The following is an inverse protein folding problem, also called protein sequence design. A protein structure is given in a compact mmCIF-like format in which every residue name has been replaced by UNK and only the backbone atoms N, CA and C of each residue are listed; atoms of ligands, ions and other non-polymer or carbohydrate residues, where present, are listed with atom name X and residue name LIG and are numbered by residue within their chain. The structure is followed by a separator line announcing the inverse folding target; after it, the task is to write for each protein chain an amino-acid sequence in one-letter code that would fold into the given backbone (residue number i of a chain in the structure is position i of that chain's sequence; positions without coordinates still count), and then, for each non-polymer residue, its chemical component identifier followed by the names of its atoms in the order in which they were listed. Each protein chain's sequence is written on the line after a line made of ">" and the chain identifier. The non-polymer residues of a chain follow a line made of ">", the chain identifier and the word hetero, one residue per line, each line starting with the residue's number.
data_IF_049974331988
#
_entry.id   IF_049974331988
#
_cell.length_a   1.000
_cell.length_b   1.000
_cell.length_c   1.000
_cell.angle_alpha   90.00
_cell.angle_beta   90.00
_cell.angle_gamma   90.00
#
_symmetry.space_group_name_H-M   'P 1'
#
loop_
_entity.id
_entity.type
_entity.pdbx_description
1 polymer ?
#
# COMPACT_ATOMS: atom_id res chain seq x y z
N UNK A 1 26.93 -18.76 -20.61
CA UNK A 1 28.01 -18.24 -19.33
C UNK A 1 26.91 -17.06 -18.21
N UNK A 2 26.86 -17.34 -17.57
CA UNK A 2 26.17 -16.34 -16.35
C UNK A 2 27.80 -15.23 -16.47
N UNK A 3 27.32 -13.31 -16.85
CA UNK A 3 28.06 -12.80 -16.63
C UNK A 3 28.21 -12.65 -15.04
N UNK A 4 29.71 -12.34 -15.32
CA UNK A 4 30.68 -11.35 -13.70
C UNK A 4 30.32 -10.12 -13.43
N UNK A 5 28.97 -10.00 -13.30
CA UNK A 5 28.19 -8.67 -12.83
C UNK A 5 28.87 -7.93 -12.07
N UNK A 6 29.42 -8.38 -10.76
CA UNK A 6 29.87 -7.85 -9.54
C UNK A 6 31.05 -7.34 -9.96
N UNK A 7 31.89 -8.22 -11.30
CA UNK A 7 33.34 -7.70 -11.62
C UNK A 7 33.21 -6.48 -12.35
N UNK A 8 32.30 -6.36 -13.28
CA UNK A 8 32.32 -5.32 -13.93
C UNK A 8 32.40 -4.05 -13.54
N UNK A 9 33.35 -3.48 -14.09
CA UNK A 9 33.03 -1.74 -13.78
C UNK A 9 31.99 -0.70 -14.46
N UNK A 10 31.69 0.23 -14.13
CA UNK A 10 30.51 0.76 -14.17
C UNK A 10 30.27 0.95 -15.90
N UNK A 11 31.24 1.17 -16.32
CA UNK A 11 31.55 1.30 -17.76
C UNK A 11 31.07 0.06 -18.63
N UNK A 12 31.54 -1.19 -17.96
CA UNK A 12 31.22 -2.29 -18.40
C UNK A 12 29.70 -2.69 -18.39
N UNK A 13 29.39 -2.26 -17.53
CA UNK A 13 27.89 -2.38 -16.78
C UNK A 13 27.01 -1.78 -17.77
N UNK A 14 26.96 -0.83 -18.02
CA UNK A 14 26.62 -0.40 -19.30
C UNK A 14 26.26 -0.24 -20.20
N UNK A 15 27.40 -0.71 -20.95
CA UNK A 15 27.75 -1.42 -22.17
C UNK A 15 27.13 -2.77 -22.49
N UNK A 16 27.12 -3.70 -21.14
CA UNK A 16 26.39 -5.12 -20.99
C UNK A 16 24.62 -4.84 -21.16
N UNK A 17 24.16 -3.51 -20.49
CA UNK A 17 22.96 -2.70 -20.72
C UNK A 17 22.48 -2.84 -21.68
N UNK A 18 23.29 -1.89 -22.68
CA UNK A 18 23.22 -1.34 -24.23
C UNK A 18 23.63 -2.92 -24.77
N UNK A 19 23.61 -3.97 -24.82
CA UNK A 19 24.30 -4.61 -25.63
C UNK A 19 22.98 -6.25 -25.16
N UNK A 20 22.14 -6.04 -24.15
CA UNK A 20 21.18 -6.78 -23.51
C UNK A 20 21.64 -7.61 -22.96
N UNK A 21 23.14 -7.98 -22.61
CA UNK A 21 23.52 -9.36 -22.14
C UNK A 21 23.58 -10.01 -20.95
N UNK A 22 22.98 -8.99 -20.00
CA UNK A 22 22.45 -9.34 -18.84
C UNK A 22 21.05 -9.47 -18.44
N UNK A 23 21.22 -10.79 -18.02
CA UNK A 23 19.85 -11.51 -17.54
C UNK A 23 18.96 -11.30 -16.33
N UNK A 24 17.92 -11.39 -15.98
CA UNK A 24 16.96 -10.78 -14.91
C UNK A 24 16.12 -11.88 -14.54
N UNK A 25 15.89 -12.10 -13.15
CA UNK A 25 14.72 -13.12 -12.69
C UNK A 25 14.52 -11.69 -11.49
N UNK A 26 13.10 -11.72 -11.51
CA UNK A 26 11.98 -11.25 -11.22
C UNK A 26 11.21 -12.73 -10.36
N UNK A 27 11.35 -12.92 -8.56
CA UNK A 27 10.59 -13.53 -7.74
C UNK A 27 9.91 -12.84 -7.17
N UNK A 28 8.15 -13.08 -7.62
CA UNK A 28 7.64 -13.17 -7.02
C UNK A 28 6.75 -11.69 -8.03
N UNK A 29 5.53 -12.56 -9.42
CA UNK A 29 5.46 -11.63 -10.62
C UNK A 29 3.93 -11.31 -10.56
N UNK A 30 3.62 -10.63 -8.94
CA UNK A 30 2.19 -10.22 -8.87
C UNK A 30 2.14 -8.79 -9.00
N UNK A 31 1.34 -8.16 -8.16
CA UNK A 31 1.05 -6.75 -8.57
C UNK A 31 2.03 -5.32 -8.78
N UNK A 32 3.16 -6.14 -7.93
CA UNK A 32 4.39 -5.43 -8.23
C UNK A 32 5.78 -5.98 -9.09
N UNK A 33 5.68 -7.07 -8.70
CA UNK A 33 6.81 -7.43 -9.37
C UNK A 33 7.03 -8.09 -10.95
N UNK A 34 5.60 -8.33 -11.51
CA UNK A 34 4.98 -8.15 -12.88
C UNK A 34 5.39 -6.87 -13.63
N UNK A 35 4.72 -5.77 -13.07
CA UNK A 35 5.47 -4.17 -14.06
C UNK A 35 6.79 -4.17 -14.10
N UNK A 36 7.15 -4.61 -12.75
CA UNK A 36 8.94 -4.56 -12.79
C UNK A 36 9.45 -5.36 -13.91
N UNK A 37 9.20 -6.49 -13.86
CA UNK A 37 9.90 -7.48 -14.80
C UNK A 37 9.47 -7.02 -16.27
N UNK A 38 8.22 -6.63 -16.55
CA UNK A 38 8.24 -6.31 -17.65
C UNK A 38 8.61 -4.53 -18.24
N UNK A 39 8.83 -4.00 -16.92
CA UNK A 39 9.93 -3.16 -17.39
C UNK A 39 10.86 -3.21 -17.99
N UNK A 40 12.20 -4.25 -17.36
CA UNK A 40 13.40 -4.96 -17.42
C UNK A 40 13.19 -5.41 -18.99
N UNK A 41 11.79 -6.03 -19.18
CA UNK A 41 11.91 -6.84 -20.85
C UNK A 41 11.94 -6.20 -21.43
N UNK A 42 10.77 -5.10 -21.43
CA UNK A 42 10.80 -3.69 -22.04
C UNK A 42 12.17 -2.83 -23.14
N UNK A 43 13.32 -3.00 -22.28
CA UNK A 43 14.72 -2.42 -22.58
C UNK A 43 15.09 -3.20 -23.40
N UNK A 44 14.94 -4.52 -23.95
CA UNK A 44 15.50 -5.61 -24.42
C UNK A 44 16.10 -6.65 -23.79
N UNK A 45 16.11 -6.55 -22.49
CA UNK A 45 16.71 -7.50 -21.79
C UNK A 45 16.24 -8.74 -21.62
N UNK A 46 16.78 -9.99 -21.25
CA UNK A 46 16.09 -11.31 -21.04
C UNK A 46 15.83 -10.93 -19.76
N UNK A 47 14.20 -11.41 -19.59
CA UNK A 47 13.53 -11.13 -18.39
C UNK A 47 13.42 -12.24 -17.76
N UNK A 48 12.78 -13.45 -17.13
CA UNK A 48 12.29 -14.06 -15.87
C UNK A 48 11.36 -13.86 -15.07
N UNK A 49 10.33 -14.29 -15.16
CA UNK A 49 9.48 -14.14 -13.53
C UNK A 49 9.01 -15.62 -13.05
N UNK A 50 9.75 -15.19 -12.07
CA UNK A 50 9.51 -16.83 -10.74
C UNK A 50 8.30 -16.60 -10.20
N UNK A 51 7.16 -17.27 -9.71
CA UNK A 51 5.99 -17.55 -9.20
C UNK A 51 5.91 -19.05 -8.91
N UNK A 52 5.36 -18.93 -7.50
CA UNK A 52 4.68 -20.23 -7.15
C UNK A 52 3.63 -20.93 -7.60
N UNK A 53 2.75 -19.77 -8.20
CA UNK A 53 1.35 -19.57 -8.27
C UNK A 53 1.74 -20.43 -10.18
N UNK A 54 1.61 -21.79 -10.63
CA UNK A 54 1.94 -21.98 -11.91
C UNK A 54 0.39 -21.60 -12.57
N UNK A 55 -1.19 -21.29 -12.29
CA UNK A 55 -1.92 -20.65 -12.49
C UNK A 55 -1.67 -19.50 -12.90
N UNK A 56 -1.15 -18.72 -12.47
CA UNK A 56 -1.10 -16.98 -13.10
C UNK A 56 0.65 -17.94 -13.82
N UNK A 57 1.66 -18.34 -13.87
CA UNK A 57 2.34 -18.75 -14.63
C UNK A 57 1.85 -18.63 -15.47
N UNK A 58 1.11 -20.08 -15.97
CA UNK A 58 -0.05 -20.47 -17.01
C UNK A 58 -0.40 -19.31 -17.82
N UNK A 59 -1.19 -18.40 -17.43
CA UNK A 59 -1.81 -17.43 -17.72
C UNK A 59 -0.91 -16.24 -18.38
N UNK A 60 0.20 -15.81 -17.86
CA UNK A 60 1.37 -15.23 -18.26
C UNK A 60 2.02 -15.76 -19.57
N UNK A 61 2.00 -16.95 -19.52
CA UNK A 61 2.73 -17.48 -20.75
C UNK A 61 1.47 -18.10 -21.87
N UNK A 62 0.34 -17.86 -21.80
CA UNK A 62 -0.58 -18.22 -22.67
C UNK A 62 -0.76 -16.42 -23.20
N UNK A 63 -0.75 -15.48 -22.95
CA UNK A 63 -0.58 -14.19 -23.32
C UNK A 63 -2.25 -13.42 -22.42
N UNK A 64 -2.77 -13.89 -21.52
CA UNK A 64 -3.52 -13.21 -20.43
C UNK A 64 -2.82 -12.32 -19.33
N UNK A 65 -2.69 -11.22 -19.44
CA UNK A 65 -2.22 -10.49 -18.88
C UNK A 65 -3.11 -9.97 -17.49
N UNK A 66 -2.78 -10.07 -16.20
CA UNK A 66 -3.65 -10.33 -15.04
C UNK A 66 -4.21 -8.73 -14.44
N UNK A 67 -3.05 -7.76 -14.44
CA UNK A 67 -3.63 -6.08 -13.51
C UNK A 67 -4.32 -5.53 -14.94
N UNK A 68 -5.20 -5.74 -14.96
CA UNK A 68 -6.15 -5.17 -16.04
C UNK A 68 -6.46 -3.59 -15.60
N UNK A 69 -6.21 -3.20 -14.00
CA UNK A 69 -6.46 -1.52 -13.47
C UNK A 69 -5.10 -1.46 -13.97
N UNK A 70 -3.52 -1.68 -14.50
CA UNK A 70 -2.40 -0.94 -14.53
C UNK A 70 -2.12 -0.26 -16.24
N UNK A 71 -2.70 0.64 -16.36
CA UNK A 71 -2.61 1.61 -17.56
C UNK A 71 -1.20 0.92 -18.01
N UNK A 72 -0.80 0.74 -19.37
CA UNK A 72 0.32 1.25 -20.07
C UNK A 72 0.97 -0.55 -20.36
N UNK A 73 0.90 -1.41 -19.23
CA UNK A 73 1.11 -2.53 -18.96
C UNK A 73 1.00 -3.81 -19.97
N UNK A 74 -0.57 -3.75 -20.15
CA UNK A 74 -1.06 -4.47 -21.09
C UNK A 74 -0.38 -4.69 -22.04
N UNK A 75 -0.12 -3.38 -23.13
CA UNK A 75 0.64 -3.12 -24.21
C UNK A 75 1.85 -3.63 -24.30
N UNK A 76 2.96 -2.87 -23.15
CA UNK A 76 4.43 -3.64 -22.43
C UNK A 76 4.42 -5.12 -22.56
N UNK A 77 3.35 -5.74 -22.09
CA UNK A 77 3.14 -6.88 -21.99
C UNK A 77 2.86 -8.03 -23.74
N UNK A 78 2.22 -7.43 -24.15
CA UNK A 78 1.94 -7.99 -25.00
C UNK A 78 3.48 -7.88 -26.47
N UNK A 79 4.01 -6.54 -26.47
CA UNK A 79 5.54 -6.35 -26.66
C UNK A 79 6.48 -7.09 -26.59
N UNK A 80 6.39 -7.81 -25.00
CA UNK A 80 7.75 -8.20 -24.65
C UNK A 80 7.78 -9.79 -24.87
N UNK A 81 6.51 -10.20 -24.97
CA UNK A 81 6.01 -11.58 -25.18
C UNK A 81 5.96 -12.51 -26.47
N UNK A 82 5.66 -10.93 -27.61
CA UNK A 82 6.71 -11.10 -29.15
C UNK A 82 7.64 -10.82 -29.37
N UNK A 83 8.58 -10.22 -28.62
CA UNK A 83 9.93 -10.34 -28.85
C UNK A 83 10.74 -11.61 -27.99
N UNK A 84 9.73 -12.39 -26.97
CA UNK A 84 10.44 -13.25 -26.54
C UNK A 84 11.41 -12.76 -25.43
N UNK A 85 11.48 -11.44 -25.07
CA UNK A 85 12.05 -11.08 -23.68
C UNK A 85 11.58 -11.24 -22.19
N UNK A 86 10.23 -11.32 -22.02
CA UNK A 86 9.67 -12.15 -20.93
C UNK A 86 9.16 -13.35 -20.88
N UNK A 87 9.34 -13.94 -20.16
CA UNK A 87 9.05 -15.43 -19.74
C UNK A 87 8.33 -15.79 -18.25
N UNK A 88 7.19 -16.70 -17.94
CA UNK A 88 6.77 -16.91 -16.55
C UNK A 88 7.32 -18.24 -16.46
N UNK A 89 7.99 -18.65 -15.05
CA UNK A 89 7.78 -19.70 -14.73
C UNK A 89 7.91 -20.26 -13.32
N UNK A 90 7.56 -21.69 -12.87
CA UNK A 90 7.43 -22.04 -11.52
C UNK A 90 8.44 -22.81 -10.79
N UNK A 91 9.41 -22.97 -11.89
CA UNK A 91 10.79 -23.65 -10.95
C UNK A 91 11.61 -22.70 -10.85
N UNK A 92 12.40 -22.79 -9.94
CA UNK A 92 13.01 -21.74 -9.16
C UNK A 92 14.34 -21.93 -9.77
N UNK A 93 15.11 -23.13 -10.43
CA UNK A 93 16.49 -23.63 -10.28
C UNK A 93 17.24 -22.65 -11.24
N UNK A 94 16.60 -23.44 -12.38
CA UNK A 94 17.30 -22.22 -14.10
C UNK A 94 16.82 -20.79 -14.06
N UNK A 95 15.35 -20.34 -13.62
CA UNK A 95 15.50 -19.25 -13.46
C UNK A 95 16.26 -18.55 -12.54
N UNK A 96 16.98 -19.09 -11.43
CA UNK A 96 17.75 -18.38 -10.29
C UNK A 96 19.35 -18.71 -10.95
N UNK A 97 19.91 -19.58 -11.46
CA UNK A 97 21.00 -20.27 -12.45
C UNK A 97 21.69 -19.84 -13.31
N UNK A 98 20.45 -19.33 -14.26
CA UNK A 98 20.78 -18.49 -15.51
C UNK A 98 20.41 -16.88 -15.39
N UNK A 99 20.62 -16.38 -14.39
CA UNK A 99 20.13 -15.01 -14.06
C UNK A 99 21.64 -14.46 -13.68
N UNK A 100 21.88 -13.26 -14.02
CA UNK A 100 22.88 -12.33 -13.35
C UNK A 100 22.84 -11.59 -12.35
N UNK A 101 21.14 -10.95 -12.60
CA UNK A 101 20.20 -10.18 -11.09
C UNK A 101 19.12 -10.84 -10.93
N UNK A 102 18.96 -10.72 -9.55
CA UNK A 102 17.76 -11.74 -8.95
C UNK A 102 17.12 -10.63 -8.06
N UNK A 103 15.66 -9.99 -8.83
CA UNK A 103 14.78 -9.39 -7.93
C UNK A 103 13.93 -9.46 -7.04
N UNK A 104 13.68 -9.95 -5.61
CA UNK A 104 12.69 -10.12 -4.98
C UNK A 104 11.39 -9.06 -4.76
N UNK A 105 10.53 -9.45 -5.11
CA UNK A 105 9.60 -8.46 -5.01
C UNK A 105 7.93 -9.50 -4.95
N UNK A 106 8.42 -10.12 -3.51
CA UNK A 106 7.38 -10.66 -2.56
C UNK A 106 6.50 -10.07 -1.89
N UNK A 107 5.09 -11.01 -1.72
CA UNK A 107 4.16 -10.45 -0.44
C UNK A 107 4.82 -10.28 0.85
N UNK A 108 4.66 -9.45 1.57
CA UNK A 108 5.24 -9.36 3.27
C UNK A 108 3.99 -9.27 4.04
N UNK A 109 2.73 -10.36 4.57
CA UNK A 109 1.93 -9.89 4.80
C UNK A 109 2.19 -9.67 6.81
N UNK A 110 1.13 -9.18 7.16
CA UNK A 110 1.19 -9.01 8.61
C UNK A 110 0.57 -10.56 8.83
N UNK A 111 0.72 -11.01 10.06
CA UNK A 111 -0.38 -12.34 10.89
C UNK A 111 -1.28 -11.26 11.90
N UNK A 112 -2.40 -12.06 12.14
CA UNK A 112 -3.43 -11.27 13.25
C UNK A 112 -2.58 -10.54 14.72
N UNK A 113 -1.41 -11.49 14.83
CA UNK A 113 -0.23 -10.22 16.59
C UNK A 113 -0.05 -8.76 15.38
N UNK A 114 0.08 -8.70 14.32
CA UNK A 114 0.46 -7.59 13.38
C UNK A 114 1.88 -7.81 14.12
N UNK A 115 2.63 -9.07 13.82
CA UNK A 115 3.93 -9.25 13.57
C UNK A 115 3.90 -9.91 11.77
N UNK A 116 4.87 -9.24 11.45
CA UNK A 116 5.45 -9.26 9.65
C UNK A 116 5.50 -10.70 9.60
N UNK A 117 5.17 -11.58 8.55
CA UNK A 117 5.82 -12.75 8.19
C UNK A 117 6.83 -12.65 6.81
N UNK A 118 7.95 -13.43 6.94
CA UNK A 118 9.06 -13.18 5.81
C UNK A 118 9.09 -14.41 5.59
N UNK A 119 8.36 -15.32 5.94
CA UNK A 119 8.62 -16.88 5.28
C UNK A 119 8.58 -17.25 3.51
N UNK A 120 7.98 -16.09 3.09
CA UNK A 120 8.65 -16.48 1.42
C UNK A 120 9.95 -15.80 1.25
N UNK A 121 10.54 -14.74 2.12
CA UNK A 121 11.81 -14.78 1.84
C UNK A 121 12.73 -14.84 2.05
N UNK A 122 12.20 -16.34 3.35
CA UNK A 122 13.19 -16.62 3.92
C UNK A 122 13.15 -18.45 3.12
N UNK A 123 12.43 -18.82 2.50
CA UNK A 123 11.99 -19.57 1.40
C UNK A 123 13.06 -19.64 0.42
N UNK A 124 12.73 -18.51 -0.31
CA UNK A 124 13.34 -17.76 -1.57
C UNK A 124 15.21 -17.50 -1.08
N UNK A 125 15.33 -17.56 0.02
CA UNK A 125 17.00 -17.11 0.27
C UNK A 125 17.61 -18.50 0.33
N UNK A 126 16.52 -19.49 1.09
CA UNK A 126 17.02 -21.04 0.83
C UNK A 126 17.81 -21.31 -0.54
N UNK A 127 16.54 -20.93 -1.52
CA UNK A 127 16.56 -21.61 -2.88
C UNK A 127 17.70 -20.69 -3.64
N UNK A 128 17.70 -19.45 -3.00
CA UNK A 128 19.04 -18.34 -3.45
C UNK A 128 20.79 -19.51 -2.79
N UNK A 129 20.28 -19.98 -1.80
CA UNK A 129 21.89 -20.87 -1.12
C UNK A 129 22.21 -21.96 -2.33
N UNK A 130 21.06 -22.69 -2.94
CA UNK A 130 21.12 -23.27 -3.65
C UNK A 130 21.68 -23.48 -5.71
N UNK A 131 20.85 -22.56 -5.87
CA UNK A 131 20.91 -22.18 -6.95
C UNK A 131 21.66 -20.74 -7.46
N UNK A 132 21.89 -20.14 -6.38
CA UNK A 132 22.61 -18.70 -6.81
C UNK A 132 24.14 -19.03 -7.82
N UNK A 133 24.55 -18.16 -8.91
CA UNK A 133 26.12 -18.34 -8.65
C UNK A 133 26.85 -17.29 -8.45
N UNK A 134 27.86 -17.52 -8.43
CA UNK A 134 29.10 -16.33 -7.84
C UNK A 134 28.85 -15.58 -9.35
N UNK A 135 29.30 -14.58 -8.12
CA UNK A 135 29.28 -13.17 -9.07
C UNK A 135 27.87 -12.59 -9.92
N UNK A 136 26.44 -13.09 -8.73
CA UNK A 136 25.50 -13.00 -9.33
C UNK A 136 24.90 -11.29 -8.49
N UNK A 137 23.66 -10.53 -8.31
CA UNK A 137 23.37 -9.88 -7.72
C UNK A 137 21.87 -9.92 -6.96
N UNK A 138 21.74 -9.92 -6.27
CA UNK A 138 20.50 -10.22 -5.16
C UNK A 138 19.88 -8.37 -5.00
N UNK A 139 18.44 -8.17 -5.56
CA UNK A 139 17.94 -7.18 -5.40
C UNK A 139 16.80 -6.97 -4.48
N UNK A 140 16.54 -6.39 -2.72
CA UNK A 140 15.42 -6.54 -2.60
C UNK A 140 14.25 -5.13 -3.14
N UNK A 141 13.27 -5.61 -3.52
CA UNK A 141 12.63 -4.67 -3.63
C UNK A 141 11.40 -4.88 -2.40
N UNK A 142 11.29 -5.64 -1.86
CA UNK A 142 9.94 -6.73 -1.02
C UNK A 142 9.90 -5.58 0.50
N UNK A 143 8.68 -5.25 0.52
CA UNK A 143 9.04 -3.87 1.85
C UNK A 143 9.69 -4.96 3.36
N UNK A 144 10.46 -4.50 3.61
CA UNK A 144 11.63 -5.52 5.04
C UNK A 144 11.18 -4.37 6.24
N UNK A 145 11.85 -4.89 7.37
CA UNK A 145 11.95 -4.09 8.37
C UNK A 145 13.43 -3.69 8.38
N UNK A 146 14.04 -2.72 8.84
CA UNK A 146 15.62 -2.29 8.56
C UNK A 146 16.49 -3.22 9.60
N UNK A 147 17.22 -4.05 8.64
CA UNK A 147 18.28 -4.83 9.32
C UNK A 147 17.88 -5.93 9.24
N UNK A 148 16.59 -6.34 8.24
CA UNK A 148 16.06 -7.62 7.89
C UNK A 148 17.66 -8.45 7.16
N UNK A 149 17.39 -7.69 5.54
CA UNK A 149 18.60 -7.96 4.76
C UNK A 149 19.75 -8.56 5.60
N UNK A 150 20.08 -7.82 6.68
CA UNK A 150 21.76 -7.74 7.21
C UNK A 150 21.67 -9.13 7.96
N UNK A 151 20.95 -9.11 8.62
CA UNK A 151 20.93 -9.86 10.05
C UNK A 151 20.34 -10.72 9.66
N UNK A 152 19.57 -11.45 9.09
CA UNK A 152 18.76 -12.62 8.41
C UNK A 152 18.73 -12.95 6.98
N UNK A 153 18.62 -12.57 5.88
CA UNK A 153 18.13 -12.27 4.94
C UNK A 153 19.72 -13.37 4.22
N UNK A 154 20.80 -12.12 4.20
CA UNK A 154 22.32 -12.56 4.02
C UNK A 154 22.93 -13.60 4.46
N UNK A 155 22.35 -14.42 5.85
CA UNK A 155 22.78 -15.40 6.66
C UNK A 155 22.04 -16.75 6.25
N UNK A 156 20.99 -16.58 5.43
CA UNK A 156 20.30 -17.78 4.87
C UNK A 156 20.61 -18.09 3.79
N UNK A 157 20.66 -16.32 2.34
CA UNK A 157 21.71 -16.72 0.91
C UNK A 157 23.14 -17.60 1.47
N UNK A 158 23.83 -17.17 2.30
CA UNK A 158 25.25 -18.16 2.26
C UNK A 158 25.21 -19.41 3.00
N UNK A 159 24.38 -19.39 3.62
CA UNK A 159 23.75 -20.99 4.63
C UNK A 159 25.68 -21.19 5.10
N UNK A 160 25.95 -22.83 5.29
CA UNK A 160 26.76 -23.35 6.14
C UNK A 160 27.95 -23.87 5.42
N UNK A 161 27.63 -23.70 3.82
CA UNK A 161 28.57 -24.29 3.44
C UNK A 161 29.87 -23.46 2.39
N UNK A 162 29.88 -21.75 2.95
CA UNK A 162 30.71 -21.08 2.32
C UNK A 162 31.16 -21.09 1.25
N UNK A 163 30.23 -20.78 0.37
CA UNK A 163 30.03 -21.04 -1.12
C UNK A 163 29.51 -19.59 -1.37
N UNK A 164 28.57 -19.43 -0.67
CA UNK A 164 28.58 -17.83 -1.13
C UNK A 164 28.94 -16.83 0.20
N UNK A 165 29.43 -15.46 0.23
CA UNK A 165 29.66 -14.86 0.61
C UNK A 165 29.52 -13.28 -0.05
N UNK A 166 28.18 -12.62 1.13
CA UNK A 166 27.86 -11.25 0.42
C UNK A 166 29.08 -10.32 0.30
N UNK A 167 28.97 -9.46 -0.75
CA UNK A 167 30.08 -8.54 -0.75
C UNK A 167 31.70 -8.78 -1.47
N UNK A 168 31.50 -10.77 -1.55
CA UNK A 168 32.78 -10.95 -2.10
C UNK A 168 31.95 -11.61 -3.31
N UNK A 169 31.57 -12.75 -2.92
CA UNK A 169 31.44 -13.66 -4.52
C UNK A 169 29.86 -13.34 -5.05
N UNK A 170 28.99 -13.02 -4.23
CA UNK A 170 27.73 -12.36 -4.53
C UNK A 170 27.29 -11.12 -3.98
N UNK A 171 26.51 -10.21 -4.84
CA UNK A 171 26.05 -8.88 -4.78
C UNK A 171 24.67 -8.63 -3.65
N UNK A 172 24.61 -8.09 -2.65
CA UNK A 172 23.17 -7.58 -2.58
C UNK A 172 22.89 -6.29 -1.91
N UNK A 173 21.52 -6.06 -2.66
CA UNK A 173 21.09 -4.79 -1.94
C UNK A 173 19.37 -4.61 -2.16
N UNK A 174 18.98 -3.03 -1.79
CA UNK A 174 17.70 -3.12 -1.24
C UNK A 174 17.09 -2.09 -2.19
N UNK A 175 16.58 -2.50 -3.50
CA UNK A 175 16.10 -1.09 -3.98
C UNK A 175 14.01 -0.95 -3.44
N UNK A 176 13.53 -0.71 -2.20
CA UNK A 176 12.26 -0.69 -2.14
C UNK A 176 11.69 0.01 -3.16
N UNK A 177 10.43 -0.37 -3.41
CA UNK A 177 9.51 0.35 -4.34
C UNK A 177 8.29 1.28 -3.85
N UNK A 178 8.36 2.28 -4.32
CA UNK A 178 6.96 2.83 -3.74
C UNK A 178 5.77 3.60 -4.44
N UNK A 179 5.66 2.81 -5.45
CA UNK A 179 4.33 2.83 -6.56
C UNK A 179 3.10 2.93 -6.04
N UNK A 180 2.05 3.57 -6.65
CA UNK A 180 0.79 3.01 -6.19
C UNK A 180 0.39 2.16 -7.05
N UNK A 181 -0.60 1.26 -6.45
CA UNK A 181 -1.51 0.64 -7.46
C UNK A 181 -2.90 1.36 -7.92
N UNK A 182 -2.69 0.83 -9.19
CA UNK A 182 -3.55 1.42 -10.28
C UNK A 182 -2.81 2.97 -11.04
N UNK A 183 -1.26 3.01 -10.95
CA UNK A 183 -0.64 4.14 -10.77
C UNK A 183 0.88 4.17 -10.98
N UNK A 184 0.77 2.38 -11.26
CA UNK A 184 2.38 2.00 -11.12
C UNK A 184 3.37 2.83 -11.86
N UNK A 185 3.10 2.71 -13.89
CA UNK A 185 3.99 2.89 -14.45
C UNK A 185 4.51 4.51 -14.19
N UNK A 186 3.41 5.66 -13.86
CA UNK A 186 3.68 6.83 -13.58
C UNK A 186 4.63 7.12 -12.80
N UNK A 187 4.47 6.51 -11.20
CA UNK A 187 4.98 6.61 -10.46
C UNK A 187 6.79 6.00 -10.49
N UNK A 188 6.88 4.45 -11.02
CA UNK A 188 8.37 4.69 -11.24
C UNK A 188 8.71 5.26 -12.08
N UNK A 189 8.56 6.41 -13.29
CA UNK A 189 8.42 6.81 -14.44
C UNK A 189 8.65 8.33 -13.94
N UNK A 190 8.79 8.54 -12.59
CA UNK A 190 8.37 9.75 -12.32
C UNK A 190 9.16 9.83 -10.88
N UNK A 191 9.29 8.93 -10.25
CA UNK A 191 9.82 8.85 -8.83
C UNK A 191 11.16 8.49 -8.37
N UNK A 192 12.22 9.30 -7.59
CA UNK A 192 13.41 9.25 -7.28
C UNK A 192 13.36 7.58 -6.99
N UNK A 193 14.21 6.75 -7.20
CA UNK A 193 14.51 5.49 -6.16
C UNK A 193 15.41 5.82 -5.40
N UNK A 194 15.51 4.85 -4.17
CA UNK A 194 16.32 4.60 -3.23
C UNK A 194 17.15 3.17 -3.27
N UNK A 195 18.42 3.33 -3.28
CA UNK A 195 19.47 2.34 -3.21
C UNK A 195 20.13 2.41 -2.17
N UNK A 196 20.04 1.22 -1.36
CA UNK A 196 21.22 0.78 -0.15
C UNK A 196 21.81 -0.44 -0.94
N UNK A 197 22.88 -0.79 -0.79
CA UNK A 197 23.89 -2.05 -1.13
C UNK A 197 24.54 -2.13 0.14
N UNK A 198 25.35 -3.75 0.21
CA UNK A 198 26.22 -4.14 0.84
C UNK A 198 27.50 -3.45 0.78
N UNK A 199 28.03 -2.55 -0.40
CA UNK A 199 29.26 -2.05 -0.59
C UNK A 199 28.79 -0.80 -1.99
N UNK A 200 29.52 0.14 -1.68
CA UNK A 200 29.53 1.15 -2.69
C UNK A 200 29.13 0.75 -4.28
N UNK A 201 30.30 -0.39 -4.44
CA UNK A 201 29.80 -0.99 -5.98
C UNK A 201 29.19 -1.74 -6.20
N UNK A 202 28.67 -2.61 -5.69
CA UNK A 202 26.92 -2.95 -5.62
C UNK A 202 26.51 -2.16 -6.01
N UNK A 203 26.26 -1.08 -5.25
CA UNK A 203 24.80 -0.15 -5.28
C UNK A 203 25.18 0.77 -6.52
N UNK A 204 26.34 1.51 -7.62
CA UNK A 204 26.70 1.88 -8.31
C UNK A 204 26.01 0.93 -9.76
N UNK A 205 26.09 -0.61 -9.75
CA UNK A 205 25.83 -1.57 -10.43
C UNK A 205 24.20 -1.47 -10.30
N UNK A 206 23.94 -1.44 -8.94
CA UNK A 206 22.01 -1.22 -8.97
C UNK A 206 21.48 0.07 -9.66
N UNK A 207 22.37 1.18 -9.82
CA UNK A 207 22.19 2.63 -9.79
C UNK A 207 21.56 2.47 -11.51
N UNK A 208 22.90 1.76 -12.17
CA UNK A 208 22.96 1.33 -13.63
C UNK A 208 21.86 0.72 -14.15
N UNK A 209 21.70 -0.44 -13.51
CA UNK A 209 20.22 -1.23 -13.85
C UNK A 209 18.97 -0.64 -13.53
N UNK A 210 18.86 0.37 -12.36
CA UNK A 210 17.53 0.96 -12.54
C UNK A 210 17.22 2.34 -13.44
N UNK A 211 18.72 2.58 -13.59
CA UNK A 211 18.72 3.91 -14.38
C UNK A 211 18.27 3.30 -15.80
N UNK A 212 18.87 1.98 -16.45
CA UNK A 212 18.41 1.75 -17.81
C UNK A 212 16.81 2.11 -18.34
N UNK A 213 15.85 1.60 -16.90
CA UNK A 213 14.75 1.62 -16.79
C UNK A 213 14.06 2.48 -17.15
N UNK A 214 14.15 3.03 -15.39
CA UNK A 214 13.35 4.26 -15.53
C UNK A 214 14.65 5.38 -15.48
N UNK A 215 14.01 6.36 -16.26
CA UNK A 215 14.50 7.90 -15.91
C UNK A 215 14.37 8.84 -15.12
N UNK A 216 14.40 8.38 -13.67
CA UNK A 216 14.79 8.52 -12.89
C UNK A 216 15.62 8.60 -11.77
N UNK A 217 15.68 9.98 -10.47
CA UNK A 217 17.44 10.17 -9.86
C UNK A 217 17.05 8.56 -8.73
N UNK A 218 18.48 8.60 -9.09
CA UNK A 218 18.85 7.66 -7.95
C UNK A 218 19.47 7.67 -6.87
N UNK A 219 18.35 7.64 -5.45
CA UNK A 219 18.92 8.45 -4.53
C UNK A 219 19.81 7.32 -3.79
N UNK A 220 21.56 7.44 -3.46
CA UNK A 220 21.95 5.83 -2.74
C UNK A 220 22.25 6.83 -1.51
N UNK A 221 22.22 5.29 -0.85
CA UNK A 221 21.91 5.22 1.12
C UNK A 221 23.15 4.27 0.92
N UNK A 222 23.80 4.61 2.34
CA UNK A 222 24.76 3.63 2.83
C UNK A 222 24.75 1.92 2.67
N UNK A 223 23.36 1.60 3.33
CA UNK A 223 23.34 0.53 3.29
C UNK A 223 22.11 0.25 3.14
N UNK A 224 21.42 -1.24 3.38
CA UNK A 224 20.12 -2.06 2.61
C UNK A 224 19.04 -1.32 4.39
N UNK A 225 19.64 -1.32 5.07
CA UNK A 225 18.61 -1.39 6.55
C UNK A 225 18.69 0.43 6.21
N UNK A 226 19.19 1.40 5.90
CA UNK A 226 18.77 2.65 5.61
C UNK A 226 17.64 2.60 4.81
N UNK A 227 17.70 2.14 3.64
CA UNK A 227 17.09 2.32 2.25
C UNK A 227 15.95 1.49 2.79
N UNK A 228 15.37 0.81 3.27
CA UNK A 228 14.24 -0.08 4.21
C UNK A 228 13.62 1.24 5.61
N UNK A 229 14.31 1.88 6.27
CA UNK A 229 14.35 2.41 6.70
C UNK A 229 13.17 4.18 6.42
N UNK A 230 13.97 4.55 5.46
CA UNK A 230 13.64 5.69 4.67
C UNK A 230 12.30 5.28 3.87
N UNK A 231 12.08 3.83 3.39
CA UNK A 231 10.89 3.44 2.89
C UNK A 231 9.77 3.46 4.23
N UNK A 232 9.91 3.19 5.29
CA UNK A 232 9.12 2.42 6.23
C UNK A 232 8.28 4.03 7.07
N UNK A 233 9.91 4.87 7.06
CA UNK A 233 9.47 6.43 7.74
C UNK A 233 8.73 6.90 7.21
N UNK A 234 8.25 7.24 5.79
CA UNK A 234 7.15 8.07 5.01
C UNK A 234 5.81 7.71 5.61
N UNK A 235 5.65 6.55 5.52
CA UNK A 235 4.39 6.11 5.89
C UNK A 235 4.11 6.17 7.69
N UNK A 236 5.29 5.71 8.28
CA UNK A 236 4.68 6.28 9.64
C UNK A 236 4.91 7.60 10.50
N UNK A 237 5.50 8.33 9.00
CA UNK A 237 5.06 9.95 9.24
C UNK A 237 3.86 10.32 9.32
N UNK A 238 3.37 9.74 8.44
CA UNK A 238 1.81 9.66 7.89
C UNK A 238 0.37 9.18 9.10
N UNK A 239 0.88 8.28 9.36
CA UNK A 239 0.30 7.61 10.12
C UNK A 239 0.29 8.39 11.93
N UNK A 240 1.38 8.45 12.24
CA UNK A 240 1.55 9.71 13.42
C UNK A 240 0.62 10.89 12.95
N UNK A 241 0.92 11.38 11.70
CA UNK A 241 0.28 13.27 11.84
C UNK A 241 -0.91 13.23 11.83
N UNK A 242 -1.89 11.99 10.73
CA UNK A 242 -3.20 11.67 11.01
C UNK A 242 -3.45 11.51 12.47
N UNK A 243 -3.05 10.49 13.17
CA UNK A 243 -3.46 10.54 14.58
C UNK A 243 -3.24 11.44 15.63
N UNK A 244 -2.65 12.30 15.39
CA UNK A 244 -2.58 13.68 15.99
C UNK A 244 -3.52 14.61 15.41
N UNK A 245 -3.59 14.87 13.91
CA UNK A 245 -5.07 15.73 13.44
C UNK A 245 -6.63 15.30 14.13
N UNK A 246 -6.51 13.53 13.94
CA UNK A 246 -7.83 12.93 14.89
C UNK A 246 -7.46 13.37 16.32
N UNK A 247 -6.86 13.16 16.91
CA UNK A 247 -6.71 13.41 18.45
C UNK A 247 -7.22 15.09 18.38
N UNK A 248 -6.74 15.95 17.89
CA UNK A 248 -6.83 17.41 17.79
C UNK A 248 -8.50 17.94 17.97
N UNK A 249 -9.27 16.82 16.34
CA UNK A 249 -10.49 16.76 16.69
C UNK A 249 -10.99 16.40 17.34
N UNK A 250 -10.95 15.73 18.04
CA UNK A 250 -11.91 15.09 19.21
C UNK A 250 -12.03 15.65 20.18
N UNK A 251 -10.80 16.73 20.66
CA UNK A 251 -10.95 18.09 21.43
C UNK A 251 -11.50 19.43 20.67
N UNK A 252 -11.61 19.28 19.52
CA UNK A 252 -11.97 20.55 18.59
C UNK A 252 -13.68 20.43 18.94
N UNK A 253 -14.12 19.14 19.05
CA UNK A 253 -15.78 18.90 18.73
C UNK A 253 -15.82 19.01 20.44
N UNK A 254 -15.28 18.80 21.31
CA UNK A 254 -16.15 19.23 22.88
C UNK A 254 -15.63 21.05 23.58
N UNK A 255 -14.62 21.81 21.92
CA UNK A 255 -14.84 22.96 22.14
C UNK A 255 -15.66 23.71 21.21
N UNK A 256 -16.35 22.91 20.58
CA UNK A 256 -17.53 23.47 19.43
C UNK A 256 -15.99 24.43 18.11
N UNK A 257 -14.74 24.04 18.20
CA UNK A 257 -14.13 24.60 17.20
C UNK A 257 -14.28 23.86 15.94
N UNK A 258 -14.58 24.10 14.46
CA UNK A 258 -14.48 23.81 13.22
C UNK A 258 -13.22 23.30 13.29
N UNK A 259 -12.34 22.17 13.02
CA UNK A 259 -11.16 21.40 12.85
C UNK A 259 -11.11 21.52 11.04
N UNK A 260 -11.38 21.67 10.19
CA UNK A 260 -11.35 22.02 9.03
C UNK A 260 -10.76 23.25 8.81
N UNK A 261 -11.65 24.61 9.54
CA UNK A 261 -11.31 25.45 9.72
C UNK A 261 -9.99 25.84 9.72
N UNK A 262 -9.36 25.14 11.44
CA UNK A 262 -7.91 25.34 12.06
C UNK A 262 -7.50 24.83 11.00
N UNK A 263 -7.43 23.62 10.45
CA UNK A 263 -6.82 23.08 9.09
C UNK A 263 -6.23 23.80 7.90
N UNK A 264 -7.38 24.46 7.67
CA UNK A 264 -7.15 25.60 6.55
C UNK A 264 -6.55 26.38 6.69
N UNK A 265 -6.75 27.53 7.91
CA UNK A 265 -5.85 28.60 8.41
C UNK A 265 -4.24 28.10 8.39
N UNK A 266 -4.14 26.69 9.20
CA UNK A 266 -2.72 26.35 9.78
C UNK A 266 -2.15 25.88 8.69
N UNK A 267 -2.31 25.92 7.39
CA UNK A 267 -1.74 25.14 5.62
C UNK A 267 -1.15 26.59 5.50
N UNK A 268 -1.75 27.87 5.70
CA UNK A 268 -0.66 29.07 5.55
C UNK A 268 0.78 29.52 6.36
N UNK A 269 0.90 28.47 7.60
CA UNK A 269 2.34 28.16 8.29
C UNK A 269 3.16 27.41 7.01
N UNK A 270 4.63 27.91 6.95
CA UNK A 270 5.41 27.46 5.90
C UNK A 270 5.95 25.65 6.95
N UNK A 271 6.18 25.66 8.16
CA UNK A 271 6.16 24.53 8.94
C UNK A 271 5.08 23.49 9.17
N UNK A 272 3.79 23.99 8.71
CA UNK A 272 2.43 23.06 8.49
C UNK A 272 2.32 21.39 7.52
N UNK A 273 3.07 20.87 7.75
CA UNK A 273 1.80 19.54 6.95
C UNK A 273 0.70 19.50 7.34
N UNK A 274 0.15 19.21 6.50
CA UNK A 274 -1.71 19.58 6.85
C UNK A 274 -1.86 17.66 6.47
N UNK A 275 -2.87 17.29 7.18
CA UNK A 275 -3.65 15.52 7.15
C UNK A 275 -4.97 15.92 7.69
N UNK A 276 -5.57 15.40 7.06
CA UNK A 276 -6.55 15.40 7.08
C UNK A 276 -7.83 14.50 8.54
N UNK A 277 -8.40 14.47 9.45
CA UNK A 277 -9.06 13.67 10.11
C UNK A 277 -9.90 13.01 9.62
N UNK A 278 -9.79 11.74 10.17
CA UNK A 278 -10.92 10.51 8.94
C UNK A 278 -11.46 9.67 10.05
N UNK A 279 -12.32 8.49 9.72
CA UNK A 279 -12.66 7.70 10.90
C UNK A 279 -11.71 6.45 10.74
N UNK A 280 -10.65 6.73 10.38
CA UNK A 280 -9.68 5.80 10.93
C UNK A 280 -8.10 5.80 9.98
N UNK A 281 -7.48 4.66 9.93
CA UNK A 281 -6.15 4.46 8.80
C UNK A 281 -6.37 3.35 8.74
N UNK A 282 -6.41 3.14 7.35
CA UNK A 282 -6.54 1.62 6.63
C UNK A 282 -5.55 1.73 5.33
N UNK A 283 -5.37 0.76 4.27
CA UNK A 283 -4.60 0.35 3.39
C UNK A 283 -3.77 -0.53 4.13
N UNK A 284 -2.65 -1.30 2.74
CA UNK A 284 -1.61 -2.36 3.40
C UNK A 284 -0.23 -1.73 3.95
N UNK A 285 -0.32 -0.37 3.83
CA UNK A 285 1.03 0.02 3.63
C UNK A 285 0.99 1.23 5.04
N UNK A 286 0.10 2.06 5.75
CA UNK A 286 0.05 2.94 6.90
C UNK A 286 0.44 2.27 8.07
N UNK A 287 -0.79 1.46 8.24
CA UNK A 287 -1.07 0.64 9.47
C UNK A 287 0.21 -0.35 9.78
N UNK A 288 0.69 -0.85 8.81
CA UNK A 288 1.48 -2.36 8.52
C UNK A 288 2.80 -1.67 9.33
N UNK A 289 3.63 -0.80 8.18
CA UNK A 289 4.59 -0.49 8.18
C UNK A 289 5.06 0.50 9.92
N UNK A 290 4.11 1.03 10.62
CA UNK A 290 4.22 1.51 11.76
C UNK A 290 3.96 0.12 12.67
N UNK A 291 3.31 -0.54 12.66
CA UNK A 291 3.93 -2.33 13.33
C UNK A 291 4.88 -2.95 13.36
N UNK A 292 5.69 -2.96 11.80
CA UNK A 292 7.01 -3.13 11.35
C UNK A 292 7.72 -2.56 12.55
N UNK A 293 7.94 -0.72 12.05
CA UNK A 293 8.91 -0.32 13.34
C UNK A 293 8.62 -0.77 14.91
N UNK A 294 7.17 -1.11 15.09
CA UNK A 294 7.10 -1.31 17.06
C UNK A 294 7.47 -2.53 16.91
N UNK A 295 7.24 -3.52 16.02
CA UNK A 295 8.01 -5.11 15.96
C UNK A 295 9.86 -4.98 16.38
N UNK A 296 10.02 -4.31 15.50
CA UNK A 296 11.91 -4.13 15.18
C UNK A 296 11.94 -2.93 16.60
N UNK A 297 11.02 -2.32 17.02
CA UNK A 297 11.71 -1.70 18.55
C UNK A 297 11.77 -2.68 19.47
N UNK A 298 11.04 -3.27 19.68
CA UNK A 298 10.35 -4.88 20.73
C UNK A 298 11.72 -5.98 20.66
N UNK A 299 12.29 -6.34 19.32
CA UNK A 299 13.27 -6.80 19.28
C UNK A 299 14.64 -6.23 19.73
N UNK A 300 14.11 -4.96 19.55
CA UNK A 300 16.11 -4.60 20.42
C UNK A 300 15.32 -4.25 22.14
N UNK A 301 14.70 -4.24 22.47
CA UNK A 301 14.11 -4.44 23.92
C UNK A 301 13.88 -2.56 24.20
N UNK A 302 13.59 -2.09 23.09
CA UNK A 302 13.31 -0.65 23.10
C UNK A 302 11.66 -0.77 23.06
N UNK A 303 11.33 0.85 23.41
CA UNK A 303 9.40 0.97 22.81
C UNK A 303 9.44 2.00 22.62
N UNK A 304 8.95 2.42 21.24
CA UNK A 304 8.07 3.93 20.70
C UNK A 304 6.64 4.53 20.83
N UNK A 305 7.28 4.59 22.03
CA UNK A 305 5.74 5.22 22.81
C UNK A 305 4.65 6.08 21.46
N UNK A 306 5.52 6.73 21.01
CA UNK A 306 4.37 7.74 19.61
C UNK A 306 3.75 7.30 18.75
N UNK A 307 4.68 6.21 17.82
CA UNK A 307 3.84 5.03 17.26
C UNK A 307 2.92 4.40 17.64
N UNK A 308 2.99 4.09 18.92
CA UNK A 308 2.36 2.95 19.87
C UNK A 308 0.90 4.05 20.03
N UNK A 309 1.14 4.94 20.42
CA UNK A 309 0.01 5.69 20.67
C UNK A 309 -0.85 6.36 19.58
N UNK A 310 0.08 6.53 18.25
CA UNK A 310 -0.75 7.04 17.16
C UNK A 310 -1.35 5.71 16.48
N UNK A 311 -1.31 4.41 16.41
CA UNK A 311 -1.88 3.60 16.40
C UNK A 311 -2.96 3.40 16.82
N UNK A 312 -2.77 3.26 18.19
CA UNK A 312 -3.75 3.16 19.27
C UNK A 312 -5.30 4.61 19.01
N UNK A 313 -4.57 5.96 18.72
CA UNK A 313 -5.84 7.12 18.68
C UNK A 313 -6.19 6.63 17.07
N UNK A 314 -5.61 6.45 15.91
CA UNK A 314 -6.14 5.65 14.31
C UNK A 314 -7.10 4.58 14.66
N UNK A 315 -6.52 3.49 15.41
CA UNK A 315 -7.83 2.59 15.66
C UNK A 315 -8.67 2.47 16.56
N UNK A 316 -9.22 3.61 17.35
CA UNK A 316 -9.66 3.98 17.91
C UNK A 316 -10.79 5.00 17.50
N UNK A 317 -10.35 5.46 15.77
CA UNK A 317 -11.45 6.26 15.43
C UNK A 317 -13.02 5.69 14.71
N UNK A 318 -13.16 4.75 14.42
CA UNK A 318 -13.94 3.93 14.04
C UNK A 318 -14.80 3.85 15.45
N UNK A 319 -14.77 4.03 16.44
CA UNK A 319 -15.33 3.99 18.05
C UNK A 319 -16.43 4.90 18.09
N UNK A 320 -14.77 5.79 17.80
CA UNK A 320 -15.37 7.60 18.18
C UNK A 320 -16.26 7.81 17.00
N UNK A 321 -16.54 7.32 15.66
CA UNK A 321 -17.35 8.00 14.96
C UNK A 321 -18.73 6.99 15.43
N UNK A 322 -18.84 6.12 16.04
CA UNK A 322 -19.74 5.82 16.71
C UNK A 322 -20.37 6.03 17.94
N UNK A 323 -19.73 6.60 18.58
CA UNK A 323 -20.22 7.97 19.74
C UNK A 323 -20.59 9.15 19.03
N UNK A 324 -20.49 9.46 17.84
CA UNK A 324 -20.95 10.16 16.75
C UNK A 324 -22.06 10.11 16.40
N UNK A 325 -22.34 8.89 15.96
CA UNK A 325 -23.94 8.51 15.45
C UNK A 325 -24.68 8.38 16.79
N UNK A 326 -24.16 7.62 17.86
CA UNK A 326 -25.21 7.83 18.74
C UNK A 326 -25.72 9.00 19.63
N UNK A 327 -24.59 10.34 19.49
CA UNK A 327 -25.32 11.52 20.43
C UNK A 327 -26.17 12.08 19.30
N UNK A 328 -25.77 11.76 18.29
CA UNK A 328 -27.14 11.86 17.25
C UNK A 328 -28.21 11.97 16.79
N UNK A 329 -28.10 10.58 17.21
CA UNK A 329 -29.71 9.81 17.22
C UNK A 329 -30.36 9.73 18.34
N UNK A 330 -29.59 9.85 19.56
CA UNK A 330 -30.63 10.62 21.16
C UNK A 330 -30.90 11.73 20.94
N UNK A 331 -29.98 12.78 20.51
CA UNK A 331 -30.53 14.15 19.81
C UNK A 331 -31.58 14.00 19.27
N UNK A 332 -31.63 13.11 18.46
CA UNK A 332 -32.55 13.34 17.56
C UNK A 332 -34.31 12.26 18.00
N UNK A 333 -33.94 11.95 19.49
CA UNK A 333 -34.95 10.89 19.81
C UNK A 333 -35.14 9.51 19.17
N UNK A 334 -34.55 9.19 18.37
CA UNK A 334 -34.25 8.14 17.31
C UNK A 334 -33.60 6.66 17.74
N UNK A 335 -34.47 5.46 17.52
CA UNK A 335 -33.58 4.27 18.35
C UNK A 335 -33.07 4.24 17.19
N UNK A 336 -31.52 4.06 17.83
CA UNK A 336 -30.35 3.56 16.80
C UNK A 336 -30.88 1.77 16.24
N UNK A 337 -31.05 1.35 17.14
CA UNK A 337 -31.29 -0.26 16.82
C UNK A 337 -32.29 -0.84 16.07
N UNK A 338 -33.16 0.21 15.55
CA UNK A 338 -33.91 -0.06 14.84
C UNK A 338 -33.81 0.87 13.44
N UNK A 339 -33.12 1.65 13.37
CA UNK A 339 -32.85 2.49 12.29
C UNK A 339 -31.67 1.90 10.93
N UNK A 340 -32.54 2.48 9.91
CA UNK A 340 -31.30 1.72 8.66
C UNK A 340 -30.66 3.16 8.44
N UNK A 341 -28.91 2.49 8.37
CA UNK A 341 -28.24 3.40 8.72
C UNK A 341 -27.26 3.36 6.66
N UNK A 342 -26.99 4.07 6.17
CA UNK A 342 -26.31 4.24 5.10
C UNK A 342 -25.19 4.58 4.91
N UNK A 343 -24.45 3.32 4.54
CA UNK A 343 -22.35 3.81 4.76
C UNK A 343 -22.30 4.25 3.50
N UNK A 344 -21.29 5.45 3.08
CA UNK A 344 -20.89 5.89 1.96
C UNK A 344 -19.52 5.91 1.56
N UNK A 345 -18.91 5.04 1.12
CA UNK A 345 -17.75 4.47 1.15
C UNK A 345 -17.14 3.47 2.00
N UNK A 346 -16.07 2.10 1.15
CA UNK A 346 -15.80 1.24 2.26
C UNK A 346 -14.76 1.31 2.06
N UNK A 347 -13.94 1.64 0.67
CA UNK A 347 -13.03 1.65 0.81
C UNK A 347 -11.70 2.11 1.70
N UNK A 348 -10.31 1.58 1.93
CA UNK A 348 -9.29 2.29 2.45
C UNK A 348 -8.95 3.97 2.60
N UNK A 349 -8.82 4.42 1.03
CA UNK A 349 -8.49 5.52 0.08
C UNK A 349 -9.55 5.64 -0.57
N UNK A 350 -9.78 7.02 -1.42
CA UNK A 350 -11.18 7.22 -2.34
C UNK A 350 -10.69 6.32 -3.13
N UNK A 351 -11.46 6.62 -4.13
CA UNK A 351 -11.17 5.81 -5.60
C UNK A 351 -10.54 4.90 -6.14
N UNK A 352 -10.42 3.82 -5.04
CA UNK A 352 -9.60 2.50 -5.46
C UNK A 352 -10.69 1.46 -5.00
N UNK A 353 -10.81 0.29 -5.48
CA UNK A 353 -11.27 -1.11 -5.54
C UNK A 353 -10.70 -1.78 -4.84
N UNK A 354 -10.50 -1.17 -2.75
CA UNK A 354 -10.12 -1.99 -2.20
C UNK A 354 -10.41 -1.55 -0.52
N UNK A 355 -10.48 -3.10 0.28
CA UNK A 355 -11.13 -2.82 1.18
C UNK A 355 -10.30 -3.07 2.67
N UNK A 356 -9.05 -3.42 2.37
CA UNK A 356 -7.90 -3.97 2.90
C UNK A 356 -7.60 -2.74 4.36
N UNK A 357 -8.15 -3.42 5.62
CA UNK A 357 -7.68 -2.73 6.82
C UNK A 357 -8.92 -1.84 6.56
N UNK A 358 -9.72 -1.57 5.70
CA UNK A 358 -10.86 0.05 6.26
C UNK A 358 -11.41 0.18 7.38
N UNK A 359 -11.66 1.12 7.65
CA UNK A 359 -12.14 1.37 8.87
C UNK A 359 -13.78 1.73 9.25
N UNK A 360 -14.17 1.64 7.63
CA UNK A 360 -15.47 0.92 7.72
C UNK A 360 -16.20 -0.25 8.08
N UNK A 361 -15.17 -1.24 8.16
CA UNK A 361 -15.74 -2.37 8.50
C UNK A 361 -15.92 -2.56 10.06
N UNK A 362 -15.43 -2.25 11.28
CA UNK A 362 -15.37 -1.59 12.35
C UNK A 362 -16.81 -1.21 12.86
N UNK A 363 -16.72 0.13 11.97
CA UNK A 363 -18.20 0.43 12.20
C UNK A 363 -19.88 -0.12 11.53
N UNK A 364 -19.45 -0.47 10.57
CA UNK A 364 -20.81 -1.62 10.09
C UNK A 364 -20.53 -2.79 11.06
N UNK A 365 -19.81 -3.61 11.68
CA UNK A 365 -19.64 -4.64 12.40
C UNK A 365 -20.82 -4.12 13.56
N UNK A 366 -20.03 -2.61 14.22
CA UNK A 366 -20.47 -2.59 15.78
C UNK A 366 -21.62 -1.74 15.61
N UNK A 367 -22.55 -1.05 13.76
CA UNK A 367 -23.54 -1.16 13.85
C UNK A 367 -24.61 -2.00 13.84
N UNK A 368 -24.10 -3.32 13.47
CA UNK A 368 -24.99 -4.45 13.82
C UNK A 368 -25.37 -4.79 14.70
N UNK A 369 -24.10 -5.04 15.83
CA UNK A 369 -24.18 -5.55 16.82
C UNK A 369 -25.26 -4.60 17.99
N UNK A 370 -25.24 -3.78 17.74
CA UNK A 370 -26.80 -2.78 17.86
C UNK A 370 -27.88 -2.89 17.33
N UNK A 371 -27.64 -4.07 16.66
CA UNK A 371 -28.96 -4.21 15.90
C UNK A 371 -29.94 -3.62 14.89
N UNK A 372 -28.94 -2.14 14.50
CA UNK A 372 -29.22 -1.50 13.27
C UNK A 372 -29.23 -2.08 11.90
N UNK A 373 -29.80 -1.72 11.13
CA UNK A 373 -30.04 -2.15 9.50
C UNK A 373 -29.03 -1.01 8.81
N UNK A 374 -28.09 -2.10 8.14
CA UNK A 374 -26.64 -1.14 7.53
C UNK A 374 -27.31 -1.56 6.11
N UNK A 375 -26.80 -0.84 5.06
CA UNK A 375 -26.80 -0.61 4.11
C UNK A 375 -25.57 0.60 3.61
N UNK A 376 -25.05 -0.74 2.48
CA UNK A 376 -23.83 0.29 1.53
C UNK A 376 -23.61 0.96 0.27
N UNK A 377 -23.73 1.82 -0.05
CA UNK A 377 -23.17 2.45 -1.08
C UNK A 377 -21.52 2.91 -1.38
N UNK A 378 -20.94 2.13 -2.18
CA UNK A 378 -19.64 2.37 -2.83
C UNK A 378 -19.45 2.13 -4.31
N UNK A 379 -19.15 3.30 -4.99
CA UNK A 379 -19.57 3.25 -6.24
C UNK A 379 -18.32 1.79 -6.93
N UNK A 380 -17.15 1.67 -6.12
CA UNK A 380 -16.72 0.53 -6.41
C UNK A 380 -17.41 -0.61 -6.66
N UNK A 381 -18.12 -1.67 -5.79
CA UNK A 381 -18.24 -2.15 -5.54
C UNK A 381 -19.96 -2.41 -5.67
N UNK A 382 -20.91 -2.04 -6.47
CA UNK A 382 -21.94 -1.82 -7.07
C UNK A 382 -22.73 -3.51 -7.03
N UNK A 383 -23.52 -3.44 -5.83
CA UNK A 383 -23.82 -4.87 -6.28
C UNK A 383 -23.76 -6.13 -5.99
N UNK A 384 -22.45 -6.22 -5.16
CA UNK A 384 -21.13 -7.13 -4.82
C UNK A 384 -21.26 -6.86 -3.16
N UNK A 385 -21.31 -8.34 -2.55
CA UNK A 385 -21.87 -8.84 -0.98
C UNK A 385 -20.18 -8.27 -0.73
N UNK A 386 -20.08 -7.20 0.44
CA UNK A 386 -19.13 -6.79 0.86
C UNK A 386 -19.29 -6.83 2.62
N UNK A 387 -18.88 -7.24 3.74
CA UNK A 387 -19.03 -7.42 4.65
C UNK A 387 -20.41 -8.12 5.33
N UNK A 388 -20.86 -8.60 4.40
CA UNK A 388 -22.27 -9.59 4.68
C UNK A 388 -23.21 -9.09 4.32
N UNK A 389 -22.88 -7.60 3.52
CA UNK A 389 -23.91 -6.74 2.54
C UNK A 389 -23.98 -6.73 1.78
N UNK A 390 -24.92 -6.52 0.99
CA UNK A 390 -24.98 -6.37 -0.82
C UNK A 390 -25.00 -4.76 -0.66
N UNK A 391 -23.84 -4.16 -1.47
CA UNK A 391 -24.17 -3.09 -1.84
C UNK A 391 -24.68 -2.34 -3.22
N UNK A 392 -25.60 -1.29 -2.57
CA UNK A 392 -26.50 -0.56 -3.47
C UNK A 392 -25.73 0.00 -5.08
N UNK A 393 -27.22 -0.46 -5.99
CA UNK A 393 -26.87 0.14 -7.05
C UNK A 393 -26.67 1.40 -7.28
N UNK A 394 -27.37 1.86 -6.48
CA UNK A 394 -28.15 3.51 -7.05
C UNK A 394 -27.81 4.16 -5.47
N UNK A 395 -27.30 4.92 -5.48
CA UNK A 395 -26.66 6.49 -4.17
C UNK A 395 -28.10 6.47 -3.83
N UNK A 396 -28.76 7.49 -4.77
CA UNK A 396 -30.24 7.97 -4.21
C UNK A 396 -31.01 7.14 -4.21
N UNK A 397 -31.30 5.86 -5.12
CA UNK A 397 -32.53 4.60 -4.68
C UNK A 397 -31.81 4.37 -3.24
N UNK A 398 -31.02 4.00 -3.18
CA UNK A 398 -30.77 3.32 -1.48
C UNK A 398 -31.07 3.98 -0.35
N UNK A 399 -30.75 5.28 -0.60
CA UNK A 399 -31.67 5.98 0.30
C UNK A 399 -32.94 6.12 1.06
N UNK A 400 -33.72 5.23 0.04
CA UNK A 400 -35.28 4.94 0.76
C UNK A 400 -35.29 4.41 2.06
N UNK A 401 -36.49 4.87 2.77
CA UNK A 401 -36.25 4.34 4.11
C UNK A 401 -34.62 4.07 4.76
N UNK A 402 -33.74 5.02 4.65
CA UNK A 402 -32.52 5.59 5.77
C UNK A 402 -33.06 6.02 6.77
N UNK A 403 -32.67 6.21 7.77
CA UNK A 403 -32.69 7.11 8.96
C UNK A 403 -31.83 8.14 8.90
N UNK A 404 -30.07 7.51 8.81
CA UNK A 404 -29.02 8.08 8.68
C UNK A 404 -27.68 7.76 7.61
N UNK A 405 -27.60 8.56 6.76
CA UNK A 405 -25.75 8.68 6.52
C UNK A 405 -24.52 8.22 7.21
N UNK A 406 -23.90 7.99 7.04
CA UNK A 406 -22.35 7.95 7.46
C UNK A 406 -21.44 7.57 6.30
N UNK A 407 -20.64 9.18 6.20
CA UNK A 407 -19.67 8.49 4.90
C UNK A 407 -18.64 8.76 5.46
N UNK A 408 -17.56 7.26 5.28
CA UNK A 408 -16.35 7.00 5.75
C UNK A 408 -15.26 7.79 5.12
N UNK A 409 -15.35 7.36 3.50
CA UNK A 409 -14.63 7.76 2.53
C UNK A 409 -15.20 8.38 1.56
N UNK A 410 -14.29 9.72 1.13
CA UNK A 410 -14.40 10.82 0.10
C UNK A 410 -14.33 10.31 -1.04
N UNK A 411 -14.96 9.84 -2.33
CA UNK A 411 -15.10 9.29 -3.41
C UNK A 411 -15.36 10.67 -3.83
N UNK A 412 -14.60 10.80 -5.54
CA UNK A 412 -14.80 12.24 -5.98
C UNK A 412 -16.36 12.24 -6.09
N UNK A 413 -17.09 11.08 -6.48
CA UNK A 413 -18.84 10.72 -6.61
C UNK A 413 -19.31 11.40 -5.64
N UNK A 414 -18.44 11.50 -4.47
CA UNK A 414 -19.47 12.02 -3.17
C UNK A 414 -19.29 13.64 -2.71
N UNK A 415 -18.13 14.43 -4.15
CA UNK A 415 -17.92 15.32 -3.59
C UNK A 415 -19.01 16.28 -4.45
N UNK A 416 -20.20 16.30 -5.08
CA UNK A 416 -21.36 16.55 -5.93
C UNK A 416 -22.56 15.90 -5.69
N UNK A 417 -22.68 15.17 -4.55
CA UNK A 417 -23.94 15.16 -3.43
C UNK A 417 -24.99 15.84 -3.75
N UNK A 418 -25.91 16.13 -4.10
CA UNK A 418 -27.18 17.00 -4.14
C UNK A 418 -27.72 16.68 -2.41
N UNK A 419 -27.66 17.73 -1.53
CA UNK A 419 -27.79 17.77 -0.49
C UNK A 419 -29.32 17.84 0.43
N UNK A 420 -30.35 18.36 -0.81
CA UNK A 420 -31.91 18.62 -1.18
C UNK A 420 -32.08 16.99 -1.15
N UNK A 421 -31.54 16.33 -2.33
CA UNK A 421 -32.09 15.00 -2.68
C UNK A 421 -31.65 14.07 -1.19
N UNK A 422 -30.98 14.06 -0.83
CA UNK A 422 -30.40 13.17 0.60
C UNK A 422 -31.68 13.70 1.71
N UNK A 423 -32.00 15.26 1.71
CA UNK A 423 -32.76 15.34 3.00
C UNK A 423 -33.74 14.86 2.14
N UNK A 424 -34.95 14.70 0.90
CA UNK A 424 -35.96 14.71 0.39
C UNK A 424 -36.20 12.99 0.47
N UNK A 425 -35.12 12.58 0.42
CA UNK A 425 -35.63 10.78 -0.02
C UNK A 425 -35.22 10.36 1.52
N UNK A 426 -34.79 10.24 2.19
CA UNK A 426 -34.33 9.95 3.68
C UNK A 426 -35.48 9.79 4.60
N UNK A 427 -36.04 8.92 5.41
CA UNK A 427 -36.47 9.07 6.18
C UNK A 427 -36.33 9.66 7.62
N UNK A 428 -35.56 9.77 7.86
CA UNK A 428 -34.89 11.01 8.90
C UNK A 428 -33.58 11.04 8.42
N UNK A 429 -33.22 12.39 8.14
CA UNK A 429 -32.16 13.11 7.03
C UNK A 429 -30.94 13.35 8.27
N UNK A 430 -30.60 12.41 8.60
CA UNK A 430 -29.11 12.13 9.77
C UNK A 430 -27.85 12.15 8.44
N UNK A 431 -27.07 13.41 8.91
CA UNK A 431 -25.69 12.75 8.23
C UNK A 431 -24.99 13.05 8.84
N UNK A 432 -23.80 11.99 9.17
CA UNK A 432 -22.58 12.05 9.54
C UNK A 432 -21.67 12.20 8.52
N UNK A 433 -20.54 12.90 8.53
CA UNK A 433 -19.53 13.42 8.18
C UNK A 433 -18.04 13.32 8.62
N UNK A 434 -17.53 11.93 8.41
CA UNK A 434 -16.38 11.65 9.11
C UNK A 434 -14.86 12.27 8.25
N UNK A 435 -15.22 13.00 6.68
CA UNK A 435 -14.58 13.50 5.54
C UNK A 435 -14.34 15.31 5.17
N UNK A 436 -15.05 15.94 6.42
CA UNK A 436 -15.08 16.95 5.28
C UNK A 436 -15.96 17.83 4.23
N UNK A 437 -16.65 16.79 3.90
CA UNK A 437 -17.35 17.03 2.45
C UNK A 437 -18.14 17.78 2.73
N UNK A 438 -19.14 17.94 3.40
CA UNK A 438 -20.23 18.87 3.88
C UNK A 438 -19.75 20.26 5.28
N UNK A 439 -20.44 21.00 4.66
CA UNK A 439 -20.11 22.10 5.76
C UNK A 439 -21.47 22.52 6.44
N UNK A 440 -21.37 22.40 8.03
CA UNK A 440 -22.55 22.33 8.63
C UNK A 440 -23.70 23.09 8.71
N UNK A 441 -23.53 24.49 8.08
CA UNK A 441 -24.09 25.65 7.35
C UNK A 441 -25.22 24.98 6.07
N UNK A 442 -24.39 24.19 5.54
CA UNK A 442 -25.19 23.69 4.14
C UNK A 442 -25.27 22.47 4.25
N UNK A 443 -25.63 21.47 4.79
CA UNK A 443 -26.09 20.52 5.25
C UNK A 443 -27.63 21.40 6.76
N UNK A 444 -27.52 21.99 6.99
CA UNK A 444 -28.50 22.72 7.86
C UNK A 444 -29.78 23.08 6.97
N UNK A 445 -28.63 24.06 6.18
CA UNK A 445 -29.46 24.50 4.50
C UNK A 445 -30.45 23.56 3.97
N UNK A 446 -30.21 22.45 3.78
CA UNK A 446 -30.93 21.28 2.96
C UNK A 446 -31.91 20.68 4.21
N UNK A 447 -31.83 21.25 4.96
CA UNK A 447 -32.87 20.30 6.06
C UNK A 447 -32.04 18.82 6.72
N UNK A 448 -30.87 18.95 6.29
CA UNK A 448 -30.13 17.39 7.12
C UNK A 448 -30.02 18.25 8.74
N UNK A 449 -30.05 16.80 9.39
CA UNK A 449 -29.70 17.01 10.70
C UNK A 449 -28.04 16.36 10.91
N UNK A 450 -27.45 17.11 11.03
CA UNK A 450 -26.05 16.92 10.60
C UNK A 450 -24.89 16.89 12.23
N UNK A 451 -24.09 16.16 12.03
CA UNK A 451 -22.72 16.26 12.67
C UNK A 451 -21.65 15.69 11.92
N UNK A 452 -20.27 16.14 12.33
CA UNK A 452 -19.36 15.76 11.40
C UNK A 452 -17.79 15.46 12.47
N UNK A 453 -16.80 15.03 12.09
CA UNK A 453 -15.82 14.76 13.01
C UNK A 453 -15.33 15.38 12.82
N UNK A 454 -15.07 15.80 14.15
CA UNK A 454 -14.39 17.35 14.26
C UNK A 454 -15.04 18.84 14.31
N UNK A 455 -16.27 18.45 14.30
CA UNK A 455 -17.20 19.57 13.81
C UNK A 455 -19.17 19.35 15.01
#
# INVERSE_FOLDING_TARGET
>A
MTNKILQMSIEETKSALRSNSISICVVGVGRIGLPTALSFANTGLHTVGLDIDENLVSRLNSGDYPLKDEPHYDRIFELVLAEKKFKAVSSAKDAISQSDVILLSLPTPMNNENVPDYSALRDVGMQLNQFLTEDSLVIVESTVEPGFVENELIGIIEGTNGRLVAGKNFGIGSCPENANPGEIFEYTSTRPRLVGAINDHTADIISELYQSVFSVKMIRLPDCKTANAVKLTGNVFRDVNIAFVNELSILFEKMEIDTYTVLEAAKAKRMFLAHDPGAGVGGPCIPVNSYQFLNLARSLSGSFKIIEASRKINEHMPFHVIGLIKDIFENTKKNLGTSTIMILGITYKPNVKDVQLTPAEPIIDKLKDMCADVKIFDPFFKGEKIFGVTCENSLYEGLAGCDGIVIVTNHDEFTRIDLGVLASKMRTPILVDTRGLVSKNEAEKAGLIFKGLGR
#
